data_IF_080720466112
#
_entry.id   IF_080720466112
#
_cell.length_a   1.000
_cell.length_b   1.000
_cell.length_c   1.000
_cell.angle_alpha   90.00
_cell.angle_beta   90.00
_cell.angle_gamma   90.00
#
_symmetry.space_group_name_H-M   'P 1'
#
loop_
_entity.id
_entity.type
_entity.pdbx_description
1 polymer ?
#
# COMPACT_ATOMS: atom_id res chain seq x y z
N UNK A 1 -30.97 15.52 -12.03
CA UNK A 1 -29.99 14.49 -11.68
C UNK A 1 -28.74 14.39 -12.52
N UNK A 2 -28.47 15.77 -13.41
CA UNK A 2 -27.24 16.24 -13.92
C UNK A 2 -26.50 16.81 -13.65
N UNK A 3 -26.06 17.43 -12.15
CA UNK A 3 -25.06 17.81 -11.37
C UNK A 3 -24.12 16.77 -11.11
N UNK A 4 -24.75 15.53 -10.42
CA UNK A 4 -24.15 14.46 -9.73
C UNK A 4 -23.59 13.34 -10.59
N UNK A 5 -24.05 13.52 -12.04
CA UNK A 5 -23.31 12.61 -13.46
C UNK A 5 -22.40 13.67 -14.07
N UNK A 6 -22.47 14.97 -13.79
CA UNK A 6 -20.83 16.06 -14.41
C UNK A 6 -19.80 15.30 -13.43
N UNK A 7 -20.18 15.46 -12.23
CA UNK A 7 -18.84 15.66 -10.95
C UNK A 7 -18.57 14.20 -11.26
N UNK A 8 -19.65 13.48 -11.37
CA UNK A 8 -19.13 12.40 -11.56
C UNK A 8 -18.10 11.56 -12.41
N UNK A 9 -18.47 12.46 -13.94
CA UNK A 9 -17.65 11.93 -14.93
C UNK A 9 -16.35 12.80 -15.21
N UNK A 10 -16.32 13.96 -14.49
CA UNK A 10 -14.74 14.90 -14.17
C UNK A 10 -13.89 14.20 -13.08
N UNK A 11 -14.53 13.48 -11.98
CA UNK A 11 -13.53 12.90 -11.61
C UNK A 11 -13.00 11.51 -11.68
N UNK A 12 -14.27 10.62 -12.87
CA UNK A 12 -13.76 9.79 -13.47
C UNK A 12 -12.59 9.98 -14.75
N UNK A 13 -12.73 11.13 -15.19
CA UNK A 13 -11.78 11.00 -16.42
C UNK A 13 -10.44 10.85 -16.12
N UNK A 14 -10.40 11.71 -14.73
CA UNK A 14 -8.83 12.31 -13.93
C UNK A 14 -8.54 10.53 -13.45
N UNK A 15 -9.55 9.72 -12.88
CA UNK A 15 -9.29 8.84 -12.09
C UNK A 15 -8.53 7.80 -13.45
N UNK A 16 -9.53 7.71 -14.89
CA UNK A 16 -9.19 6.63 -15.87
C UNK A 16 -7.62 6.83 -16.37
N UNK A 17 -6.59 8.03 -16.00
CA UNK A 17 -5.38 8.02 -16.05
C UNK A 17 -4.67 7.78 -14.83
N UNK A 18 -5.11 7.57 -13.55
CA UNK A 18 -4.63 7.12 -12.44
C UNK A 18 -4.37 5.85 -12.50
N UNK A 19 -5.62 4.73 -12.70
CA UNK A 19 -5.07 3.05 -13.15
C UNK A 19 -4.10 2.67 -13.93
N UNK A 20 -3.32 2.72 -14.74
CA UNK A 20 -2.42 2.83 -15.57
C UNK A 20 -1.14 2.98 -14.74
N UNK A 21 -1.03 4.36 -14.49
CA UNK A 21 0.07 4.69 -13.29
C UNK A 21 0.28 3.67 -12.18
N UNK A 22 -1.05 3.52 -11.40
CA UNK A 22 -1.09 2.01 -10.41
C UNK A 22 -0.64 0.60 -10.98
N UNK A 23 -0.46 0.60 -11.84
CA UNK A 23 -0.43 -0.86 -12.74
C UNK A 23 1.27 -1.18 -12.77
N UNK A 24 1.34 0.34 -13.60
CA UNK A 24 3.12 0.48 -13.80
C UNK A 24 3.30 0.33 -12.26
N UNK A 25 3.42 1.25 -11.45
CA UNK A 25 3.67 1.72 -9.68
C UNK A 25 3.33 0.40 -9.05
N UNK A 26 2.41 -0.47 -9.07
CA UNK A 26 2.13 -1.74 -7.97
C UNK A 26 3.89 -2.72 -9.51
N UNK A 27 3.57 -2.55 -10.30
CA UNK A 27 3.96 -3.71 -11.33
C UNK A 27 6.17 -3.28 -10.54
N UNK A 28 6.22 -2.34 -10.82
CA UNK A 28 7.49 -1.91 -10.30
C UNK A 28 8.15 -2.15 -8.80
N UNK A 29 6.84 -2.06 -8.30
CA UNK A 29 6.90 -2.40 -6.32
C UNK A 29 7.13 -4.15 -6.34
N UNK A 30 6.08 -4.23 -7.32
CA UNK A 30 6.45 -6.28 -7.04
C UNK A 30 8.56 -6.52 -7.33
N UNK A 31 8.93 -5.71 -8.58
CA UNK A 31 10.26 -6.05 -8.96
C UNK A 31 10.98 -5.48 -7.78
N UNK A 32 10.82 -4.71 -7.50
CA UNK A 32 11.55 -3.86 -6.26
C UNK A 32 11.98 -4.80 -4.99
N UNK A 33 10.34 -4.93 -4.64
CA UNK A 33 10.23 -6.00 -3.24
C UNK A 33 11.02 -7.65 -3.65
N UNK A 34 11.43 -7.72 -4.65
CA UNK A 34 11.59 -9.19 -5.46
C UNK A 34 12.92 -9.33 -5.18
N UNK A 35 13.83 -8.16 -6.01
CA UNK A 35 15.10 -7.88 -5.79
C UNK A 35 15.65 -7.72 -4.54
N UNK A 36 14.47 -6.90 -3.63
CA UNK A 36 14.96 -6.26 -2.28
C UNK A 36 15.54 -7.77 -1.80
N UNK A 37 14.36 -8.97 -1.94
CA UNK A 37 14.09 -10.10 -1.38
C UNK A 37 15.27 -10.88 -1.62
N UNK A 38 15.90 -10.86 -3.06
CA UNK A 38 16.80 -12.23 -3.71
C UNK A 38 18.36 -10.89 -3.00
N UNK A 39 18.41 -9.67 -2.76
CA UNK A 39 19.64 -9.24 -2.27
C UNK A 39 19.87 -9.62 -0.72
N UNK A 40 18.88 -9.66 -0.24
CA UNK A 40 19.04 -10.06 1.41
C UNK A 40 19.04 -11.28 1.48
N UNK A 41 18.35 -12.09 0.95
CA UNK A 41 18.29 -13.72 0.73
C UNK A 41 20.24 -14.14 -0.05
N UNK A 42 20.58 -13.54 -0.49
CA UNK A 42 22.05 -13.22 -0.80
C UNK A 42 22.93 -13.31 0.35
N UNK A 43 22.66 -11.98 1.34
CA UNK A 43 23.22 -11.70 1.73
C UNK A 43 23.17 -12.98 3.54
N UNK A 44 21.68 -13.14 3.01
CA UNK A 44 21.32 -14.23 4.57
C UNK A 44 22.43 -15.65 4.44
N UNK A 45 22.95 -15.89 3.77
CA UNK A 45 23.75 -16.92 3.45
C UNK A 45 25.17 -16.62 4.22
N UNK A 46 26.05 -15.65 4.62
CA UNK A 46 26.95 -14.81 5.84
C UNK A 46 26.31 -14.81 7.04
N UNK A 47 24.96 -14.00 6.91
CA UNK A 47 24.37 -13.60 8.42
C UNK A 47 22.81 -14.37 8.58
N UNK A 48 22.96 -15.81 8.52
CA UNK A 48 21.36 -16.48 8.58
C UNK A 48 20.58 -15.87 9.63
N UNK A 49 20.63 -14.43 10.55
CA UNK A 49 19.55 -13.70 11.24
C UNK A 49 18.97 -13.23 9.77
N UNK A 50 19.55 -13.09 9.19
CA UNK A 50 18.53 -12.09 7.82
C UNK A 50 17.46 -13.26 7.16
N UNK A 51 17.64 -14.46 7.29
CA UNK A 51 16.50 -15.09 6.51
C UNK A 51 15.01 -14.61 6.79
N UNK A 52 14.91 -14.03 7.96
CA UNK A 52 13.18 -13.51 7.97
C UNK A 52 13.06 -12.12 7.36
N UNK A 53 14.10 -11.50 7.46
CA UNK A 53 14.02 -9.91 6.12
C UNK A 53 13.78 -10.58 4.81
N UNK A 54 14.44 -11.30 4.44
CA UNK A 54 14.38 -11.95 3.15
C UNK A 54 12.76 -12.47 2.44
N UNK A 55 12.42 -12.86 3.65
CA UNK A 55 10.89 -13.68 3.40
C UNK A 55 10.31 -13.32 3.50
N UNK A 56 10.42 -11.61 4.35
CA UNK A 56 9.26 -10.81 4.79
C UNK A 56 8.74 -10.01 3.61
N UNK A 57 10.01 -9.54 2.72
CA UNK A 57 10.35 -9.14 1.80
C UNK A 57 9.61 -9.49 0.34
N UNK A 58 10.08 -11.18 0.35
CA UNK A 58 9.14 -11.92 -0.59
C UNK A 58 7.74 -12.04 -0.59
N UNK A 59 7.19 -12.02 0.93
CA UNK A 59 5.98 -11.78 1.40
C UNK A 59 5.50 -10.31 0.39
N UNK A 60 5.86 -9.72 1.13
CA UNK A 60 5.57 -7.69 0.19
C UNK A 60 5.52 -8.14 -1.60
N UNK A 61 6.52 -8.97 -2.14
CA UNK A 61 6.89 -8.87 -3.32
C UNK A 61 5.43 -9.53 -3.67
N UNK A 62 4.54 -10.68 -3.46
CA UNK A 62 3.81 -11.55 -3.29
C UNK A 62 2.40 -10.59 -3.46
N UNK A 63 2.15 -9.65 -2.20
CA UNK A 63 1.26 -9.23 -2.28
C UNK A 63 1.32 -7.73 -3.29
N UNK A 64 2.49 -6.94 -3.36
CA UNK A 64 2.34 -6.18 -4.74
C UNK A 64 2.10 -6.48 -5.97
N UNK A 65 2.42 -7.97 -5.81
CA UNK A 65 1.95 -8.78 -7.12
C UNK A 65 0.10 -9.30 -7.56
N UNK A 66 -0.44 -9.58 -6.23
CA UNK A 66 -1.56 -10.01 -5.85
C UNK A 66 -2.53 -8.07 -5.91
N UNK A 67 -2.09 -7.25 -5.74
CA UNK A 67 -2.45 -5.95 -6.11
C UNK A 67 -2.32 -5.34 -7.49
N UNK A 68 -1.26 -5.57 -8.58
CA UNK A 68 -1.24 -5.58 -9.43
C UNK A 68 -2.21 -6.24 -10.60
N UNK A 69 -2.10 -7.69 -9.88
CA UNK A 69 -3.01 -8.77 -10.99
C UNK A 69 -4.52 -8.17 -10.18
N UNK A 70 -4.92 -7.78 -8.95
CA UNK A 70 -6.61 -6.76 -8.72
C UNK A 70 -6.87 -5.95 -9.34
N UNK A 71 -6.03 -4.81 -9.96
CA UNK A 71 -6.24 -4.16 -10.69
C UNK A 71 -6.34 -4.60 -12.05
N UNK A 72 -6.05 -5.48 -12.61
CA UNK A 72 -5.75 -5.73 -14.24
C UNK A 72 -7.20 -6.40 -14.26
N UNK A 73 -7.28 -7.46 -13.25
CA UNK A 73 -8.88 -8.25 -13.09
C UNK A 73 -9.96 -7.74 -12.75
N UNK A 74 -9.79 -6.29 -12.06
CA UNK A 74 -10.72 -5.51 -12.28
C UNK A 74 -11.42 -6.23 -10.25
N UNK A 75 -10.58 -7.18 -9.86
CA UNK A 75 -11.20 -7.85 -8.45
C UNK A 75 -10.32 -7.04 -7.18
N UNK A 76 -11.63 -7.01 -6.45
CA UNK A 76 -11.50 -5.93 -5.17
C UNK A 76 -10.77 -6.55 -4.16
N UNK A 77 -11.59 -8.01 -4.21
CA UNK A 77 -10.91 -9.16 -3.21
C UNK A 77 -9.53 -9.70 -3.19
N UNK A 78 -9.40 -9.55 -4.19
CA UNK A 78 -7.56 -10.08 -3.93
C UNK A 78 -6.70 -8.88 -3.94
N UNK A 79 -7.21 -7.53 -4.09
CA UNK A 79 -6.97 -6.53 -3.60
C UNK A 79 -6.27 -5.77 -2.15
N UNK A 80 -7.42 -6.39 -1.23
CA UNK A 80 -8.06 -6.04 0.41
C UNK A 80 -6.06 -6.72 0.70
N UNK A 81 -6.09 -7.96 0.91
CA UNK A 81 -4.37 -8.69 1.25
C UNK A 81 -3.45 -7.77 1.07
N UNK A 82 -2.96 -6.34 0.42
CA UNK A 82 -2.06 -5.69 -0.08
C UNK A 82 -2.41 -4.67 0.87
N UNK A 83 -3.23 -4.33 0.83
CA UNK A 83 -3.67 -3.02 1.38
C UNK A 83 -3.25 -3.11 3.14
N UNK A 84 -4.00 -4.29 3.58
CA UNK A 84 -4.19 -4.30 5.22
C UNK A 84 -2.25 -4.61 5.66
N UNK A 85 -1.88 -4.98 4.23
CA UNK A 85 -0.57 -5.51 4.29
C UNK A 85 0.59 -4.25 4.74
N UNK A 86 -0.17 -3.59 3.91
CA UNK A 86 0.69 -1.78 3.41
C UNK A 86 0.73 -1.50 4.47
N UNK A 87 -0.70 -1.13 4.92
CA UNK A 87 -1.30 -0.45 6.06
C UNK A 87 -0.67 -1.24 7.59
N UNK A 88 -0.32 -2.18 7.64
CA UNK A 88 0.47 -2.50 9.00
C UNK A 88 1.62 -2.90 8.91
N UNK A 89 2.30 -2.20 7.92
CA UNK A 89 3.43 -2.05 8.02
C UNK A 89 4.05 -0.94 7.85
N UNK A 90 3.10 0.39 7.44
CA UNK A 90 3.19 1.70 8.02
C UNK A 90 3.15 1.86 9.51
N UNK A 91 2.23 1.03 10.53
CA UNK A 91 2.03 0.89 12.07
C UNK A 91 3.38 0.64 12.19
N UNK A 92 3.76 -0.51 11.64
CA UNK A 92 5.04 -1.27 12.27
C UNK A 92 6.53 -0.08 12.14
N UNK A 93 6.13 0.47 11.23
CA UNK A 93 7.47 1.76 10.78
C UNK A 93 7.55 3.01 11.61
N UNK A 94 6.16 3.02 11.92
CA UNK A 94 5.68 4.43 12.93
C UNK A 94 6.46 4.25 14.02
N UNK A 95 6.04 2.88 14.75
CA UNK A 95 6.64 2.46 15.69
C UNK A 95 8.28 2.69 16.34
N UNK A 96 8.75 1.80 15.17
CA UNK A 96 10.03 2.28 15.34
C UNK A 96 10.85 3.02 14.85
N UNK A 97 9.89 4.10 14.00
CA UNK A 97 10.46 6.01 14.25
C UNK A 97 10.61 6.01 15.49
N UNK A 98 9.19 6.12 16.39
CA UNK A 98 8.94 6.54 17.57
C UNK A 98 10.30 6.06 18.61
N UNK A 99 10.35 4.59 18.52
CA UNK A 99 11.61 3.93 19.13
C UNK A 99 13.04 4.65 18.66
N UNK A 100 13.17 5.20 17.51
CA UNK A 100 14.22 5.56 17.09
C UNK A 100 14.79 7.62 17.81
N UNK A 101 13.23 7.35 18.11
CA UNK A 101 13.42 9.10 18.64
C UNK A 101 13.32 9.26 20.06
N UNK A 102 13.26 7.74 20.85
CA UNK A 102 13.83 7.14 21.89
C UNK A 102 14.54 7.27 22.17
N UNK A 103 15.27 6.39 21.43
CA UNK A 103 17.04 5.98 21.72
C UNK A 103 17.62 7.51 21.83
N UNK A 104 17.35 8.43 20.69
CA UNK A 104 18.09 9.52 20.68
C UNK A 104 17.81 10.53 21.75
N UNK A 105 16.58 10.80 22.29
CA UNK A 105 16.24 11.47 23.57
C UNK A 105 17.00 10.50 24.67
N UNK A 106 16.95 9.10 25.10
CA UNK A 106 17.66 8.62 26.15
C UNK A 106 19.44 8.86 25.79
N UNK A 107 20.04 9.11 24.30
CA UNK A 107 21.36 9.16 23.77
C UNK A 107 22.00 11.01 24.74
N UNK A 108 21.01 11.88 24.41
CA UNK A 108 20.99 13.20 25.23
C UNK A 108 21.16 13.07 26.61
N UNK A 109 20.81 12.29 27.44
CA UNK A 109 21.34 12.28 28.92
C UNK A 109 22.49 11.14 29.13
N UNK A 110 23.56 11.15 28.21
CA UNK A 110 24.22 9.97 28.07
C UNK A 110 23.81 8.74 28.86
N UNK A 111 22.36 8.11 28.66
CA UNK A 111 21.71 6.72 29.04
C UNK A 111 22.16 5.79 28.18
N UNK A 112 22.74 5.88 26.87
CA UNK A 112 23.01 5.45 25.83
C UNK A 112 23.98 5.55 24.62
N UNK A 113 25.32 4.77 24.87
CA UNK A 113 26.41 5.33 24.12
C UNK A 113 26.35 3.95 22.97
N UNK A 114 26.50 4.35 21.84
CA UNK A 114 26.64 4.10 20.44
C UNK A 114 28.01 4.70 20.00
N UNK A 115 28.53 3.91 19.29
CA UNK A 115 29.41 3.84 18.10
C UNK A 115 29.19 4.91 17.09
N UNK A 116 29.02 6.17 17.13
CA UNK A 116 28.84 6.24 15.47
C UNK A 116 29.54 5.81 14.21
N UNK A 117 29.41 5.32 13.08
CA UNK A 117 29.40 4.60 12.17
C UNK A 117 30.17 5.72 11.35
N UNK A 118 29.63 7.01 11.28
CA UNK A 118 30.28 8.14 10.59
C UNK A 118 31.59 8.62 11.73
N UNK A 119 32.36 9.04 10.96
CA UNK A 119 34.00 9.63 11.51
C UNK A 119 33.70 10.93 11.36
N UNK A 120 33.69 11.75 12.71
CA UNK A 120 33.80 13.26 12.99
C UNK A 120 32.35 13.77 13.60
N UNK A 121 31.18 12.28 13.74
CA UNK A 121 30.07 12.51 14.45
C UNK A 121 29.68 12.20 16.04
N UNK A 122 29.44 13.01 16.98
CA UNK A 122 28.68 12.83 18.23
C UNK A 122 27.72 11.24 17.93
N UNK A 123 27.43 10.23 19.05
CA UNK A 123 26.52 9.05 18.73
C UNK A 123 24.89 9.80 18.69
N UNK A 124 24.66 11.42 19.97
CA UNK A 124 23.60 12.18 19.43
C UNK A 124 23.24 12.54 18.01
N UNK A 125 24.37 13.19 17.90
CA UNK A 125 24.32 14.11 16.21
C UNK A 125 24.12 12.92 14.85
N UNK A 126 24.82 11.88 15.04
CA UNK A 126 24.43 10.61 14.28
C UNK A 126 23.00 9.90 14.24
N UNK A 127 22.09 10.21 15.96
CA UNK A 127 21.33 9.64 16.05
C UNK A 127 20.09 10.35 15.79
N UNK A 128 20.46 11.83 15.63
CA UNK A 128 19.50 12.92 15.55
C UNK A 128 19.51 12.93 13.71
N UNK A 129 20.34 12.91 13.39
CA UNK A 129 20.49 12.98 11.71
C UNK A 129 19.62 11.28 11.15
N UNK A 130 20.08 10.48 11.22
CA UNK A 130 19.21 9.14 11.48
C UNK A 130 17.42 9.63 11.34
N UNK A 131 17.32 9.83 12.92
CA UNK A 131 15.85 10.10 13.20
C UNK A 131 15.11 11.06 12.38
N UNK A 132 15.75 12.41 11.89
CA UNK A 132 15.21 13.40 10.79
C UNK A 132 15.07 12.45 9.07
N UNK A 133 16.06 11.96 8.86
CA UNK A 133 15.93 11.59 7.75
C UNK A 133 14.91 10.01 7.16
N UNK A 134 15.01 9.46 8.84
CA UNK A 134 13.94 8.21 9.18
C UNK A 134 12.56 9.29 8.99
N UNK A 135 12.14 10.12 9.58
CA UNK A 135 10.72 10.63 9.32
C UNK A 135 10.41 11.18 8.27
N UNK A 136 11.90 11.94 7.49
CA UNK A 136 11.05 12.43 5.74
C UNK A 136 11.23 11.18 5.16
N UNK A 137 11.59 10.24 5.10
CA UNK A 137 11.61 8.83 4.63
C UNK A 137 9.94 8.01 4.81
N UNK A 138 9.91 8.29 6.14
CA UNK A 138 8.55 7.40 6.42
C UNK A 138 7.27 8.55 6.29
N UNK A 139 7.53 10.00 6.01
CA UNK A 139 5.99 10.72 5.66
C UNK A 139 6.44 10.50 3.74
N UNK A 140 6.92 10.66 3.37
CA UNK A 140 6.65 10.00 1.66
C UNK A 140 6.01 8.66 2.05
N UNK A 141 7.11 7.93 2.82
CA UNK A 141 5.89 6.21 2.62
C UNK A 141 4.52 6.26 3.02
N UNK A 142 4.41 7.26 3.94
CA UNK A 142 2.77 7.81 4.01
C UNK A 142 1.85 8.06 2.89
N UNK A 143 2.21 9.08 2.44
CA UNK A 143 1.81 9.59 1.08
C UNK A 143 1.77 8.66 -0.15
N UNK A 144 2.49 7.79 -0.46
CA UNK A 144 2.39 6.45 -1.00
C UNK A 144 1.04 5.55 -0.56
N UNK A 145 0.65 5.78 0.52
CA UNK A 145 -0.63 5.15 0.61
C UNK A 145 -2.36 5.40 -0.16
N UNK A 146 -2.00 6.51 -0.14
CA UNK A 146 -3.52 7.29 -0.61
C UNK A 146 -3.18 7.24 -2.32
N UNK A 147 -2.48 7.16 -3.04
CA UNK A 147 -2.61 6.88 -4.23
C UNK A 147 -3.37 4.79 -4.74
N UNK A 148 -2.63 4.31 -3.93
CA UNK A 148 -3.04 3.02 -3.59
C UNK A 148 -4.26 2.37 -3.31
N UNK A 149 -4.89 3.34 -1.94
CA UNK A 149 -6.28 3.22 -1.42
C UNK A 149 -7.22 3.78 -2.29
N UNK A 150 -6.56 5.22 -2.99
CA UNK A 150 -7.80 5.86 -4.23
C UNK A 150 -7.64 4.42 -5.66
N UNK A 151 -6.94 3.59 -6.00
CA UNK A 151 -6.47 3.06 -6.68
C UNK A 151 -7.83 1.79 -6.07
N UNK A 152 -7.52 1.13 -4.82
CA UNK A 152 -8.93 0.11 -4.50
C UNK A 152 -10.36 1.03 -4.45
N UNK A 153 -10.47 2.18 -4.05
CA UNK A 153 -12.02 2.67 -4.26
C UNK A 153 -12.42 2.80 -4.94
N UNK A 154 -11.60 3.10 -6.34
CA UNK A 154 -12.00 2.81 -7.89
C UNK A 154 -12.46 1.67 -8.41
N UNK A 155 -11.56 0.95 -7.89
CA UNK A 155 -11.77 -0.69 -8.42
C UNK A 155 -13.34 -1.21 -7.72
N UNK A 156 -13.79 -0.81 -6.45
CA UNK A 156 -14.59 -0.91 -5.73
C UNK A 156 -16.31 -0.51 -6.11
N UNK A 157 -16.01 1.16 -6.40
CA UNK A 157 -17.20 1.96 -7.18
C UNK A 157 -17.60 1.13 -7.92
N UNK A 158 -16.36 0.89 -8.94
CA UNK A 158 -16.68 -0.02 -10.38
C UNK A 158 -17.30 -1.26 -10.22
N UNK A 159 -16.94 -1.98 -9.54
CA UNK A 159 -18.04 -3.70 -8.90
C UNK A 159 -19.04 -3.25 -8.42
N UNK A 160 -19.10 -2.72 -7.36
CA UNK A 160 -20.41 -1.93 -6.86
C UNK A 160 -21.84 -1.84 -8.07
N UNK A 161 -21.26 -0.89 -8.59
CA UNK A 161 -22.03 -0.07 -9.54
C UNK A 161 -22.47 -1.44 -10.90
N UNK A 162 -21.18 -1.94 -11.18
CA UNK A 162 -21.88 -2.97 -12.08
C UNK A 162 -22.66 -3.86 -11.51
N UNK A 163 -22.92 -4.23 -10.75
CA UNK A 163 -23.38 -5.57 -9.44
C UNK A 163 -25.22 -4.93 -9.61
N UNK A 164 -24.87 -3.67 -9.00
CA UNK A 164 -26.21 -2.92 -8.88
C UNK A 164 -26.66 -3.28 -10.70
N UNK A 165 -26.24 -2.71 -11.41
CA UNK A 165 -27.12 -2.64 -13.21
C UNK A 165 -27.38 -4.33 -13.09
N UNK A 166 -26.67 -5.33 -12.88
CA UNK A 166 -26.85 -6.48 -13.05
C UNK A 166 -28.23 -6.91 -12.38
N UNK A 167 -27.94 -6.40 -11.15
CA UNK A 167 -29.42 -6.97 -10.16
C UNK A 167 -30.86 -6.45 -10.91
N UNK A 168 -30.69 -4.81 -11.13
CA UNK A 168 -32.02 -4.08 -11.32
C UNK A 168 -32.18 -4.39 -13.15
N UNK A 169 -31.05 -4.93 -13.12
CA UNK A 169 -31.61 -5.71 -15.26
C UNK A 169 -32.36 -7.34 -14.32
N UNK A 170 -31.66 -7.86 -13.74
CA UNK A 170 -32.59 -8.91 -12.84
C UNK A 170 -33.84 -9.14 -12.70
N UNK A 171 -33.81 -7.65 -11.75
CA UNK A 171 -35.49 -7.25 -11.16
C UNK A 171 -36.57 -6.69 -12.25
N UNK A 172 -35.98 -6.27 -13.29
CA UNK A 172 -37.16 -5.84 -14.52
C UNK A 172 -36.99 -6.89 -15.02
N UNK A 173 -36.69 -8.07 -15.42
CA UNK A 173 -36.44 -9.27 -15.95
C UNK A 173 -37.39 -10.30 -15.87
N UNK A 174 -37.58 -10.02 -14.12
CA UNK A 174 -39.28 -10.79 -13.53
C UNK A 174 -40.08 -10.10 -13.51
N UNK A 175 -40.01 -8.42 -13.40
CA UNK A 175 -41.66 -7.53 -13.64
C UNK A 175 -42.14 -7.96 -14.92
N UNK A 176 -41.51 -7.85 -16.20
CA UNK A 176 -42.05 -8.52 -17.42
C UNK A 176 -42.49 -9.70 -17.66
N UNK A 177 -42.43 -10.56 -16.83
CA UNK A 177 -42.88 -11.58 -16.56
C UNK A 177 -44.11 -11.97 -15.49
N UNK A 178 -44.73 -11.09 -14.59
CA UNK A 178 -45.85 -10.90 -14.40
C UNK A 178 -47.00 -10.03 -15.01
N UNK A 179 -47.38 -11.06 -16.10
CA UNK A 179 -48.64 -10.83 -17.07
C UNK A 179 -50.03 -11.00 -15.91
N UNK A 180 -50.90 -10.32 -15.45
CA UNK A 180 -52.11 -10.23 -14.70
C UNK A 180 -52.71 -11.25 -15.44
N UNK A 181 -52.61 -12.85 -14.38
CA UNK A 181 -53.75 -13.03 -14.66
C UNK A 181 -54.92 -12.73 -13.84
N UNK A 182 -55.80 -12.06 -15.27
CA UNK A 182 -57.23 -11.64 -15.12
C UNK A 182 -58.12 -13.23 -15.23
N UNK A 183 -58.34 -13.75 -14.21
CA UNK A 183 -59.69 -14.72 -13.98
C UNK A 183 -60.45 -14.21 -12.82
#
# INVERSE_FOLDING_TARGET
MDEFDQRFNETFCRCWSLLPALKVLSFLATLFYLGLSIFIGYRSFDEPGEIAFALLAFFFAVMAFLYYKGISNENDWIMIPFLVAEILARVVTGFMLCFTWGIFVLSIFDMFLMRSPIPGFTCPQFLALAAIVFSIAFAVYLECLFPIYNGYTLVKRRNDHRQLINEESAYMKISFTSRPTTV
#
